data_IF_942027328380
#
_entry.id   IF_942027328380
#
_cell.length_a   1.000
_cell.length_b   1.000
_cell.length_c   1.000
_cell.angle_alpha   90.00
_cell.angle_beta   90.00
_cell.angle_gamma   90.00
#
_symmetry.space_group_name_H-M   'P 1'
#
loop_
_entity.id
_entity.type
_entity.pdbx_description
1 polymer ?
#
# COMPACT_ATOMS: atom_id res chain seq x y z
N UNK A 1 56.42 -13.79 -26.52
CA UNK A 1 56.29 -14.41 -24.78
C UNK A 1 55.34 -13.84 -24.21
N UNK A 2 54.54 -13.10 -24.50
CA UNK A 2 53.90 -12.13 -23.58
C UNK A 2 52.85 -13.17 -22.40
N UNK A 3 53.22 -12.55 -21.21
CA UNK A 3 52.50 -12.79 -19.66
C UNK A 3 51.40 -13.74 -19.67
N UNK A 4 51.78 -15.24 -19.75
CA UNK A 4 51.05 -16.18 -19.25
C UNK A 4 50.66 -16.34 -17.88
N UNK A 5 51.63 -15.68 -17.42
CA UNK A 5 51.75 -15.82 -15.78
C UNK A 5 50.51 -14.42 -15.17
N UNK A 6 50.18 -13.57 -16.08
CA UNK A 6 49.21 -12.66 -15.76
C UNK A 6 48.06 -13.43 -15.90
N UNK A 7 47.74 -13.88 -16.94
CA UNK A 7 46.82 -14.20 -17.49
C UNK A 7 46.14 -15.47 -17.13
N UNK A 8 46.81 -16.05 -16.35
CA UNK A 8 46.22 -17.24 -15.34
C UNK A 8 46.02 -17.12 -14.40
N UNK A 9 46.59 -15.79 -13.40
CA UNK A 9 45.89 -15.36 -12.45
C UNK A 9 44.82 -14.22 -12.54
N UNK A 10 44.43 -13.38 -13.95
CA UNK A 10 43.46 -12.97 -14.21
C UNK A 10 42.21 -13.85 -13.84
N UNK A 11 42.21 -14.86 -14.61
CA UNK A 11 40.92 -16.32 -14.78
C UNK A 11 40.85 -16.82 -13.85
N UNK A 12 42.18 -17.16 -12.53
CA UNK A 12 41.72 -17.23 -10.85
C UNK A 12 41.22 -16.20 -10.17
N UNK A 13 41.67 -15.27 -10.26
CA UNK A 13 40.55 -13.97 -9.84
C UNK A 13 38.95 -13.86 -10.14
N UNK A 14 39.14 -14.06 -11.65
CA UNK A 14 37.65 -13.84 -12.01
C UNK A 14 36.78 -15.21 -11.41
N UNK A 15 37.26 -16.98 -11.71
CA UNK A 15 36.84 -17.67 -10.78
C UNK A 15 36.12 -17.01 -9.25
N UNK A 16 37.44 -17.06 -8.67
CA UNK A 16 37.47 -16.93 -6.85
C UNK A 16 35.94 -15.58 -6.82
N UNK A 17 36.13 -14.83 -8.08
CA UNK A 17 34.93 -13.33 -7.55
C UNK A 17 33.47 -14.12 -7.87
N UNK A 18 33.30 -14.94 -8.63
CA UNK A 18 32.63 -15.01 -9.46
C UNK A 18 31.58 -14.37 -10.55
N UNK A 19 32.80 -13.77 -11.13
CA UNK A 19 32.22 -12.38 -12.37
C UNK A 19 32.41 -12.73 -13.46
N UNK A 20 32.06 -14.60 -13.67
CA UNK A 20 32.24 -14.97 -14.94
C UNK A 20 31.11 -14.66 -16.15
N UNK A 21 29.83 -13.03 -15.83
CA UNK A 21 28.78 -12.91 -16.45
C UNK A 21 29.60 -11.80 -17.47
N UNK A 22 30.88 -11.47 -17.76
CA UNK A 22 30.99 -10.50 -18.82
C UNK A 22 31.78 -11.21 -19.58
N UNK A 23 31.58 -11.69 -21.16
CA UNK A 23 32.29 -11.90 -22.37
C UNK A 23 33.44 -10.70 -23.06
N UNK A 24 34.10 -10.69 -22.49
CA UNK A 24 35.43 -9.56 -22.44
C UNK A 24 36.77 -10.54 -23.03
N UNK A 25 37.29 -9.65 -24.40
CA UNK A 25 38.24 -10.66 -25.29
C UNK A 25 39.24 -9.72 -24.57
N UNK A 26 40.96 -10.46 -24.17
CA UNK A 26 41.59 -9.70 -23.64
C UNK A 26 42.45 -10.14 -24.59
N UNK A 27 43.08 -9.53 -25.77
CA UNK A 27 44.50 -9.81 -26.57
C UNK A 27 45.34 -8.78 -25.82
N UNK A 28 45.89 -9.11 -24.49
CA UNK A 28 46.89 -8.70 -24.30
C UNK A 28 47.39 -7.30 -23.48
N UNK A 29 46.86 -6.30 -24.72
CA UNK A 29 47.03 -4.81 -23.99
C UNK A 29 46.43 -4.04 -23.32
N UNK A 30 45.52 -4.38 -22.95
CA UNK A 30 44.27 -3.74 -21.98
C UNK A 30 43.77 -4.18 -20.70
N UNK A 31 43.73 -3.47 -19.96
CA UNK A 31 43.14 -3.94 -18.74
C UNK A 31 41.24 -3.92 -18.16
N UNK A 32 41.03 -5.24 -18.09
CA UNK A 32 39.62 -5.63 -17.69
C UNK A 32 38.88 -4.16 -17.33
N UNK A 33 38.96 -3.24 -16.84
CA UNK A 33 38.46 -1.87 -16.63
C UNK A 33 38.13 -0.79 -17.79
N UNK A 34 39.43 -1.00 -18.36
CA UNK A 34 39.85 -0.74 -19.95
C UNK A 34 39.26 -1.13 -20.89
N UNK A 35 38.77 -2.14 -21.38
CA UNK A 35 38.90 -3.33 -22.23
C UNK A 35 37.91 -2.48 -23.31
N UNK A 36 37.69 -2.55 -24.52
CA UNK A 36 36.15 -2.27 -25.55
C UNK A 36 35.45 -2.79 -25.40
N UNK A 37 34.37 -2.79 -25.32
CA UNK A 37 32.98 -3.89 -25.51
C UNK A 37 33.20 -4.59 -26.04
N UNK A 38 32.68 -6.08 -26.15
CA UNK A 38 32.44 -7.07 -27.15
C UNK A 38 32.30 -7.18 -28.78
N UNK A 39 30.35 -5.66 -28.33
CA UNK A 39 29.78 -5.13 -29.48
C UNK A 39 31.01 -4.06 -29.91
N UNK A 40 30.97 -3.45 -29.14
CA UNK A 40 32.29 -2.12 -30.19
C UNK A 40 33.82 -2.88 -30.94
N UNK A 41 33.96 -4.37 -30.01
CA UNK A 41 35.18 -4.76 -30.71
C UNK A 41 34.71 -5.22 -32.29
N UNK A 42 33.88 -6.00 -32.16
CA UNK A 42 32.54 -6.78 -33.13
C UNK A 42 32.47 -5.19 -34.65
N UNK A 43 31.93 -4.07 -33.78
CA UNK A 43 32.03 -3.12 -34.57
C UNK A 43 32.79 -2.62 -35.47
N UNK A 44 34.00 -2.69 -35.05
CA UNK A 44 35.46 -1.76 -35.52
C UNK A 44 36.14 -2.73 -36.49
N UNK A 45 35.58 -4.48 -36.27
CA UNK A 45 36.43 -4.80 -36.93
C UNK A 45 35.39 -4.99 -38.35
N UNK A 46 34.12 -5.50 -38.09
CA UNK A 46 33.03 -5.66 -39.27
C UNK A 46 32.62 -4.34 -39.98
N UNK A 47 33.35 -2.84 -39.57
CA UNK A 47 33.18 -1.41 -40.06
C UNK A 47 31.47 -1.08 -39.63
N UNK A 48 30.53 -2.10 -39.29
CA UNK A 48 29.32 -2.05 -38.84
C UNK A 48 28.55 -1.74 -37.60
N UNK A 49 28.61 -0.28 -36.95
CA UNK A 49 28.22 0.37 -36.06
C UNK A 49 27.07 0.01 -35.59
N UNK A 50 26.08 -0.62 -36.65
CA UNK A 50 24.76 -0.07 -36.63
C UNK A 50 24.39 -0.99 -35.26
N UNK A 51 24.57 -2.36 -34.80
CA UNK A 51 24.43 -2.77 -33.62
C UNK A 51 24.81 -2.55 -32.28
N UNK A 52 26.26 -1.31 -32.30
CA UNK A 52 26.54 -1.03 -31.02
C UNK A 52 25.45 0.64 -31.36
N UNK A 53 25.05 1.91 -32.00
CA UNK A 53 23.85 2.49 -31.94
C UNK A 53 22.95 1.68 -31.96
N UNK A 54 22.39 1.23 -31.70
CA UNK A 54 20.73 0.20 -31.51
C UNK A 54 21.10 0.16 -30.29
N UNK A 55 22.02 -0.84 -29.62
CA UNK A 55 21.93 -0.65 -28.35
C UNK A 55 22.77 0.69 -27.25
N UNK A 56 22.53 1.67 -27.77
CA UNK A 56 22.66 2.86 -27.21
C UNK A 56 21.53 3.59 -27.35
N UNK A 57 20.54 3.31 -28.92
CA UNK A 57 19.30 4.00 -28.88
C UNK A 57 18.51 3.40 -27.66
N UNK A 58 18.42 1.81 -27.45
CA UNK A 58 17.62 1.23 -26.65
C UNK A 58 17.90 1.53 -25.19
N UNK A 59 19.23 1.28 -24.86
CA UNK A 59 19.30 1.63 -23.55
C UNK A 59 18.73 3.73 -23.62
N UNK A 60 18.93 4.42 -24.27
CA UNK A 60 18.14 5.83 -24.50
C UNK A 60 16.72 5.83 -23.78
N UNK A 61 16.05 5.14 -25.20
CA UNK A 61 14.38 4.60 -25.37
C UNK A 61 14.12 3.72 -23.52
N UNK A 62 14.90 3.12 -23.25
CA UNK A 62 14.20 2.51 -21.96
C UNK A 62 14.17 3.45 -20.87
N UNK A 63 15.59 4.04 -20.41
CA UNK A 63 15.47 5.16 -19.44
C UNK A 63 14.23 5.99 -19.32
N UNK A 64 13.93 6.62 -20.92
CA UNK A 64 12.62 7.81 -20.48
C UNK A 64 11.47 7.03 -20.45
N UNK A 65 11.04 5.66 -21.16
CA UNK A 65 9.99 4.38 -20.75
C UNK A 65 9.96 4.54 -19.58
N UNK A 66 10.99 4.32 -19.04
CA UNK A 66 10.88 3.92 -16.98
C UNK A 66 11.04 5.34 -16.16
N UNK A 67 11.40 6.76 -16.88
CA UNK A 67 10.90 7.67 -16.60
C UNK A 67 9.46 8.32 -16.72
N UNK A 68 8.86 7.94 -18.15
CA UNK A 68 7.38 7.85 -18.25
C UNK A 68 6.37 7.51 -17.62
N UNK A 69 6.73 5.92 -17.06
CA UNK A 69 6.04 4.81 -16.17
C UNK A 69 6.18 5.72 -15.08
N UNK A 70 7.83 6.11 -14.39
CA UNK A 70 7.19 7.19 -13.36
C UNK A 70 6.23 7.91 -13.28
N UNK A 71 6.69 9.03 -14.12
CA UNK A 71 5.53 9.81 -14.22
C UNK A 71 4.02 9.90 -14.26
N UNK A 72 3.53 8.48 -14.38
CA UNK A 72 2.05 7.87 -14.70
C UNK A 72 2.25 7.59 -13.57
N UNK A 73 3.14 6.71 -12.73
CA UNK A 73 2.42 6.07 -11.22
C UNK A 73 2.61 7.66 -10.78
N UNK A 74 3.13 8.30 -10.59
CA UNK A 74 2.97 9.74 -10.13
C UNK A 74 1.56 10.41 -9.76
N UNK A 75 1.40 10.52 -10.99
CA UNK A 75 0.18 10.96 -11.04
C UNK A 75 -0.91 10.52 -10.74
N UNK A 76 -0.91 9.03 -10.70
CA UNK A 76 -1.84 7.72 -10.37
C UNK A 76 -1.71 7.99 -9.09
N UNK A 77 -0.91 7.82 -8.83
CA UNK A 77 -0.73 8.20 -6.88
C UNK A 77 -1.36 9.43 -6.43
N UNK A 78 -1.79 10.60 -7.00
CA UNK A 78 -1.66 12.06 -6.94
C UNK A 78 -3.59 12.09 -6.92
N UNK A 79 -3.77 11.26 -8.10
CA UNK A 79 -5.53 11.05 -8.35
C UNK A 79 -5.93 10.20 -7.10
N UNK A 80 -5.26 9.22 -6.79
CA UNK A 80 -5.70 8.25 -5.29
C UNK A 80 -6.07 9.14 -4.31
N UNK A 81 -4.84 10.30 -3.92
CA UNK A 81 -4.73 10.71 -2.72
C UNK A 81 -5.83 11.91 -2.47
N UNK A 82 -6.20 12.55 -4.08
CA UNK A 82 -7.14 13.61 -4.32
C UNK A 82 -8.55 13.00 -3.70
N UNK A 83 -8.71 11.73 -4.82
CA UNK A 83 -10.38 10.94 -4.27
C UNK A 83 -10.34 11.02 -2.49
N UNK A 84 -9.44 10.66 -2.03
CA UNK A 84 -9.23 10.42 -0.60
C UNK A 84 -9.55 11.64 0.23
N UNK A 85 -8.72 12.96 0.14
CA UNK A 85 -9.14 13.76 0.56
C UNK A 85 -10.46 14.42 0.34
N UNK A 86 -10.99 14.35 -1.01
CA UNK A 86 -12.45 15.01 -0.92
C UNK A 86 -13.06 14.14 -0.38
N UNK A 87 -13.20 13.03 -0.14
CA UNK A 87 -14.01 12.09 0.78
C UNK A 87 -13.75 12.54 2.10
N UNK A 88 -12.77 12.58 2.59
CA UNK A 88 -11.97 12.96 4.15
C UNK A 88 -12.72 14.64 4.26
N UNK A 89 -12.58 15.66 3.49
CA UNK A 89 -13.29 16.67 3.60
C UNK A 89 -14.82 16.48 3.46
N UNK A 90 -15.17 15.74 2.81
CA UNK A 90 -16.50 15.81 2.92
C UNK A 90 -17.46 15.34 4.17
N UNK A 91 -16.71 14.56 4.74
CA UNK A 91 -16.77 13.68 6.06
C UNK A 91 -16.43 14.66 7.44
N UNK A 92 -15.54 15.70 7.26
CA UNK A 92 -14.97 16.59 8.18
C UNK A 92 -15.99 17.28 7.92
N UNK A 93 -16.45 17.92 7.25
CA UNK A 93 -17.39 19.18 6.84
C UNK A 93 -19.46 18.98 7.40
N UNK A 94 -19.12 17.52 7.20
CA UNK A 94 -21.02 16.87 7.64
C UNK A 94 -20.33 16.57 9.16
N UNK A 95 -18.92 16.35 9.84
CA UNK A 95 -18.99 16.36 11.49
C UNK A 95 -18.78 17.63 11.84
N UNK A 96 -18.33 19.13 11.20
CA UNK A 96 -18.59 20.27 11.64
C UNK A 96 -19.46 20.30 11.62
N UNK A 97 -20.34 20.28 10.73
CA UNK A 97 -21.56 21.08 10.79
C UNK A 97 -22.52 20.38 11.91
N UNK A 98 -22.20 19.23 11.95
CA UNK A 98 -23.03 18.54 13.64
C UNK A 98 -22.72 18.73 14.53
N UNK A 99 -21.91 19.47 14.99
CA UNK A 99 -20.53 19.82 15.97
C UNK A 99 -21.25 21.54 16.38
N UNK A 100 -21.65 22.00 15.08
CA UNK A 100 -22.24 23.35 15.59
C UNK A 100 -23.84 23.42 15.59
N UNK A 101 -24.65 22.40 14.87
CA UNK A 101 -26.00 22.19 15.23
C UNK A 101 -25.88 22.11 16.41
N UNK A 102 -25.00 20.71 17.42
CA UNK A 102 -24.92 20.60 18.73
C UNK A 102 -24.90 22.35 19.61
N UNK A 103 -23.94 22.45 19.37
CA UNK A 103 -23.32 23.93 19.67
C UNK A 103 -24.55 24.82 19.78
N UNK A 104 -24.91 25.31 19.01
CA UNK A 104 -25.77 25.93 19.16
C UNK A 104 -27.05 25.45 19.75
N UNK A 105 -27.63 24.80 19.25
CA UNK A 105 -28.94 23.66 20.12
C UNK A 105 -28.29 24.20 22.11
N UNK A 106 -26.96 23.88 22.42
CA UNK A 106 -26.56 24.01 23.43
C UNK A 106 -26.68 25.31 24.35
N UNK A 107 -25.97 26.33 23.33
CA UNK A 107 -25.83 27.83 23.79
C UNK A 107 -27.14 28.38 24.21
N UNK A 108 -28.20 28.50 23.00
CA UNK A 108 -29.83 28.62 22.93
C UNK A 108 -30.42 28.39 24.43
N UNK A 109 -29.95 27.13 24.87
CA UNK A 109 -30.42 26.88 26.00
C UNK A 109 -29.75 26.09 27.59
N UNK A 110 -28.35 26.69 27.56
CA UNK A 110 -27.85 27.07 28.60
C UNK A 110 -28.21 27.69 29.67
N UNK A 111 -28.22 27.90 30.80
CA UNK A 111 -28.73 28.86 31.34
C UNK A 111 -27.35 29.24 32.25
N UNK A 112 -26.54 30.17 32.34
CA UNK A 112 -25.14 30.86 33.06
C UNK A 112 -25.54 31.04 34.16
N UNK A 113 -24.46 31.34 35.46
CA UNK A 113 -24.30 31.97 36.54
C UNK A 113 -23.63 33.65 36.03
N UNK A 114 -23.68 34.19 37.12
CA UNK A 114 -22.84 35.90 36.94
C UNK A 114 -21.72 35.74 36.99
N UNK A 115 -21.02 34.54 37.17
CA UNK A 115 -19.64 33.72 37.16
C UNK A 115 -19.12 33.66 35.86
N UNK A 116 -20.18 33.30 34.91
CA UNK A 116 -20.30 32.50 33.59
C UNK A 116 -20.11 31.04 33.13
N UNK A 117 -20.10 30.53 34.67
CA UNK A 117 -20.30 29.09 34.78
C UNK A 117 -21.92 28.70 34.11
N UNK A 118 -21.91 27.30 33.55
CA UNK A 118 -23.00 26.98 32.90
C UNK A 118 -23.61 26.21 34.60
N UNK A 119 -25.04 26.68 34.66
CA UNK A 119 -25.92 25.79 35.51
C UNK A 119 -26.37 24.64 35.03
N UNK A 120 -26.01 23.47 36.49
CA UNK A 120 -26.49 22.20 35.96
C UNK A 120 -27.96 21.81 35.82
N UNK A 121 -28.41 21.61 34.75
CA UNK A 121 -29.86 21.23 34.62
C UNK A 121 -30.16 19.74 34.41
N UNK A 122 -28.78 18.84 34.77
CA UNK A 122 -29.00 17.42 34.59
C UNK A 122 -30.45 16.89 35.51
N UNK A 123 -31.30 16.03 34.39
CA UNK A 123 -32.21 14.90 34.34
C UNK A 123 -31.82 13.60 34.21
N UNK A 124 -31.97 13.11 35.79
CA UNK A 124 -32.19 11.53 35.45
C UNK A 124 -33.45 10.84 35.47
N UNK A 125 -33.80 9.93 34.41
CA UNK A 125 -34.96 8.89 34.77
C UNK A 125 -35.11 8.60 36.05
N UNK A 126 -36.31 8.64 36.66
CA UNK A 126 -37.16 8.52 37.70
C UNK A 126 -36.64 9.23 38.83
N UNK A 127 -36.09 10.42 38.91
CA UNK A 127 -35.73 11.54 39.84
C UNK A 127 -36.60 12.54 39.39
N UNK A 128 -36.93 13.60 40.61
CA UNK A 128 -37.71 14.62 40.50
C UNK A 128 -36.71 15.92 39.82
N UNK A 129 -37.33 16.24 39.18
CA UNK A 129 -36.94 18.28 38.31
C UNK A 129 -36.26 18.86 38.98
N UNK A 130 -36.37 18.65 40.72
CA UNK A 130 -35.58 19.66 41.43
C UNK A 130 -34.64 18.50 42.35
N UNK A 131 -34.25 17.51 42.10
CA UNK A 131 -32.98 16.51 43.19
C UNK A 131 -32.31 17.25 43.45
N UNK A 132 -31.65 17.19 44.27
CA UNK A 132 -29.99 17.99 45.15
C UNK A 132 -29.20 17.18 44.23
N UNK A 133 -28.16 17.60 44.28
CA UNK A 133 -26.64 17.67 43.38
C UNK A 133 -26.04 16.11 44.02
N UNK A 134 -26.57 15.78 45.12
CA UNK A 134 -26.03 14.58 45.95
C UNK A 134 -27.20 13.12 45.70
N UNK A 135 -28.31 13.73 44.80
CA UNK A 135 -28.84 12.69 44.96
C UNK A 135 -28.87 12.15 43.40
N UNK A 136 -28.53 13.36 42.46
CA UNK A 136 -27.97 13.04 41.15
C UNK A 136 -26.73 12.56 41.38
N UNK A 137 -25.96 12.43 41.96
CA UNK A 137 -25.00 11.84 42.03
C UNK A 137 -24.71 10.41 42.93
N UNK A 138 -25.43 10.13 43.58
CA UNK A 138 -25.51 9.02 43.68
C UNK A 138 -26.43 7.94 42.66
N UNK A 139 -27.40 8.32 41.95
CA UNK A 139 -27.76 7.70 41.16
C UNK A 139 -26.36 7.30 40.28
N UNK A 140 -26.09 8.64 39.72
CA UNK A 140 -24.96 8.11 38.69
C UNK A 140 -24.32 7.01 39.11
N UNK A 141 -23.48 7.11 40.35
CA UNK A 141 -22.70 6.24 41.25
C UNK A 141 -23.37 5.00 41.27
N UNK A 142 -24.56 4.99 41.27
CA UNK A 142 -25.56 3.65 41.00
C UNK A 142 -25.74 2.96 39.40
N UNK A 143 -25.85 3.93 38.70
CA UNK A 143 -25.90 3.60 37.13
C UNK A 143 -24.02 2.85 36.99
N UNK A 144 -23.19 3.76 37.52
CA UNK A 144 -22.10 3.03 37.02
C UNK A 144 -21.27 1.59 38.01
N UNK A 145 -21.94 1.66 38.59
CA UNK A 145 -21.68 0.10 39.38
C UNK A 145 -22.66 -0.88 38.98
N UNK A 146 -23.91 -0.38 38.40
CA UNK A 146 -24.95 -1.66 38.72
C UNK A 146 -25.36 -1.57 37.25
N UNK A 147 -24.96 -1.08 36.14
CA UNK A 147 -25.29 -0.66 34.98
C UNK A 147 -24.91 -2.12 33.79
N UNK A 148 -25.62 -2.63 33.41
CA UNK A 148 -25.67 -3.79 32.29
C UNK A 148 -25.99 -3.80 30.76
N UNK A 149 -25.35 -2.87 30.11
CA UNK A 149 -25.78 -2.34 29.04
C UNK A 149 -25.72 -3.38 27.82
N UNK A 150 -24.52 -4.71 28.09
CA UNK A 150 -24.40 -5.59 27.30
C UNK A 150 -23.42 -4.81 25.89
N UNK A 151 -23.02 -3.80 26.21
CA UNK A 151 -21.90 -3.16 24.93
C UNK A 151 -23.17 -1.75 24.03
N UNK A 152 -24.55 -1.43 24.34
CA UNK A 152 -25.88 -1.18 23.81
C UNK A 152 -25.30 0.06 24.67
N UNK A 153 -26.32 1.67 23.79
CA UNK A 153 -26.02 2.66 25.03
C UNK A 153 -27.32 2.33 25.09
N UNK A 154 -27.50 2.58 26.84
CA UNK A 154 -28.88 3.02 27.54
C UNK A 154 -28.75 4.27 27.90
N UNK A 155 -29.83 5.09 27.31
CA UNK A 155 -30.60 6.51 27.97
C UNK A 155 -30.69 6.34 29.20
N UNK A 156 -30.65 7.33 30.21
CA UNK A 156 -30.70 7.02 31.47
C UNK A 156 -30.60 8.78 32.18
N UNK A 157 -31.16 9.62 30.96
CA UNK A 157 -31.46 10.89 31.22
C UNK A 157 -31.36 12.07 30.27
N UNK A 158 -31.36 13.37 30.63
CA UNK A 158 -31.10 14.25 29.78
C UNK A 158 -30.56 15.39 30.53
N UNK A 159 -29.92 16.72 29.61
CA UNK A 159 -29.58 17.63 29.80
C UNK A 159 -29.26 18.79 28.41
N UNK A 160 -30.08 19.89 28.88
CA UNK A 160 -30.12 21.03 27.85
C UNK A 160 -30.35 20.56 26.46
N UNK A 161 -31.28 19.57 26.08
CA UNK A 161 -31.43 18.87 25.26
C UNK A 161 -30.73 17.43 24.52
N UNK A 162 -29.86 17.47 25.31
CA UNK A 162 -28.66 16.25 24.95
C UNK A 162 -29.49 15.21 25.62
N UNK A 163 -29.18 13.90 25.26
CA UNK A 163 -29.39 12.58 25.80
C UNK A 163 -28.16 12.03 26.94
N UNK A 164 -28.27 12.04 27.94
CA UNK A 164 -27.56 10.66 28.49
C UNK A 164 -27.37 9.25 28.55
N UNK A 165 -26.21 9.14 28.28
CA UNK A 165 -26.09 7.40 28.17
C UNK A 165 -25.16 6.97 28.45
N UNK A 166 -25.61 5.76 29.34
CA UNK A 166 -24.43 4.99 29.81
C UNK A 166 -24.53 3.56 28.80
N UNK A 167 -22.67 3.02 28.72
CA UNK A 167 -22.19 1.93 28.09
C UNK A 167 -21.69 1.11 28.92
N UNK A 168 -21.52 0.07 29.23
CA UNK A 168 -20.94 -1.28 29.84
C UNK A 168 -19.64 -1.56 28.94
N UNK A 169 -18.38 -1.35 28.83
CA UNK A 169 -17.51 -1.61 28.72
C UNK A 169 -16.81 -2.79 29.18
N UNK A 170 -15.96 -3.58 28.07
CA UNK A 170 -15.23 -5.13 29.05
C UNK A 170 -14.31 -5.00 28.59
N UNK A 171 -13.25 -4.75 29.04
CA UNK A 171 -11.79 -4.45 29.22
C UNK A 171 -11.11 -5.37 29.34
N UNK A 172 -10.12 -6.42 28.81
CA UNK A 172 -9.75 -7.70 29.51
C UNK A 172 -8.23 -7.01 30.09
N UNK A 173 -7.87 -6.99 31.05
CA UNK A 173 -6.65 -6.90 31.66
C UNK A 173 -6.18 -7.87 33.00
N UNK A 174 -5.23 -8.75 32.45
CA UNK A 174 -4.65 -9.68 33.78
C UNK A 174 -5.51 -10.97 33.56
N UNK A 175 -6.11 -11.26 32.02
CA UNK A 175 -6.93 -12.44 31.77
C UNK A 175 -8.07 -12.53 32.24
N UNK A 176 -8.36 -11.08 33.65
CA UNK A 176 -9.96 -11.07 33.67
C UNK A 176 -10.77 -9.95 33.29
N UNK A 177 -12.03 -10.04 32.96
CA UNK A 177 -12.88 -9.15 32.37
C UNK A 177 -13.26 -8.37 33.07
N UNK A 178 -13.03 -7.14 33.34
CA UNK A 178 -12.73 -5.91 33.76
C UNK A 178 -14.20 -5.16 32.82
N UNK A 179 -15.38 -4.99 34.00
CA UNK A 179 -16.44 -4.46 33.27
C UNK A 179 -16.45 -2.85 34.38
N UNK A 180 -16.72 -1.69 32.94
CA UNK A 180 -16.36 -0.44 33.58
C UNK A 180 -17.26 -0.02 32.63
N UNK A 181 -18.77 0.66 33.72
CA UNK A 181 -19.22 1.80 33.00
C UNK A 181 -19.11 3.27 32.38
N UNK A 182 -19.19 3.35 31.17
CA UNK A 182 -19.05 4.86 30.82
C UNK A 182 -19.84 5.33 30.41
N UNK A 183 -19.63 6.90 30.73
CA UNK A 183 -20.90 8.01 30.48
C UNK A 183 -20.91 8.70 29.12
N UNK A 184 -21.49 9.18 28.24
CA UNK A 184 -21.85 9.73 26.60
C UNK A 184 -22.86 10.99 27.27
N UNK A 185 -22.57 11.83 26.42
CA UNK A 185 -23.74 12.72 26.26
C UNK A 185 -24.08 13.30 24.34
N UNK A 186 -25.01 12.94 24.12
CA UNK A 186 -25.32 12.41 22.50
C UNK A 186 -26.63 14.06 22.21
N UNK A 187 -26.28 14.20 21.27
CA UNK A 187 -26.94 15.91 21.34
C UNK A 187 -27.52 15.23 19.80
N UNK A 188 -28.63 16.31 19.36
CA UNK A 188 -29.17 16.10 17.71
C UNK A 188 -28.15 15.97 16.80
N UNK A 189 -27.16 16.32 16.65
CA UNK A 189 -26.31 16.17 15.98
C UNK A 189 -25.60 14.27 15.71
N UNK A 190 -25.70 13.86 16.86
CA UNK A 190 -26.22 12.28 16.91
C UNK A 190 -24.69 11.94 17.33
N UNK A 191 -24.03 13.46 17.58
CA UNK A 191 -22.46 12.77 18.23
C UNK A 191 -22.35 12.30 19.49
N UNK A 192 -21.60 11.17 20.06
CA UNK A 192 -21.66 11.28 21.41
C UNK A 192 -20.23 11.81 21.69
N UNK A 193 -20.17 12.14 23.05
CA UNK A 193 -19.37 13.34 23.92
C UNK A 193 -19.20 12.78 25.28
N UNK A 194 -17.82 12.56 25.62
CA UNK A 194 -17.29 12.50 27.11
C UNK A 194 -16.25 13.01 27.31
N UNK A 195 -16.32 12.97 28.77
CA UNK A 195 -15.62 13.69 29.73
C UNK A 195 -14.74 12.53 30.55
N UNK A 196 -13.32 13.10 30.88
CA UNK A 196 -12.82 11.49 31.38
C UNK A 196 -12.61 10.55 31.01
N UNK A 197 -12.77 10.65 29.30
CA UNK A 197 -13.25 9.18 28.51
C UNK A 197 -14.32 8.27 29.34
N UNK A 198 -15.43 8.86 29.66
CA UNK A 198 -16.31 8.79 30.17
C UNK A 198 -16.76 8.58 31.56
N UNK A 199 -15.49 8.42 32.20
CA UNK A 199 -15.34 7.84 33.57
C UNK A 199 -15.95 9.10 34.64
N UNK A 200 -16.76 8.74 35.92
CA UNK A 200 -17.60 9.66 36.78
C UNK A 200 -16.33 10.21 37.40
N UNK A 201 -16.19 11.36 38.32
CA UNK A 201 -15.57 11.76 39.31
C UNK A 201 -15.63 11.49 40.41
N UNK A 202 -15.37 11.11 41.72
CA UNK A 202 -15.28 10.93 42.91
C UNK A 202 -16.30 11.84 44.02
N UNK A 203 -16.20 13.03 43.44
CA UNK A 203 -16.66 14.07 44.01
C UNK A 203 -18.38 14.07 43.30
N UNK A 204 -19.16 14.35 44.26
CA UNK A 204 -20.26 14.30 43.91
C UNK A 204 -20.99 16.06 42.56
N UNK A 205 -20.21 17.09 43.05
CA UNK A 205 -20.40 18.19 42.12
C UNK A 205 -19.83 17.79 41.13
N UNK A 206 -18.47 17.27 40.98
CA UNK A 206 -17.82 16.83 39.54
C UNK A 206 -18.45 16.27 38.53
N UNK A 207 -19.03 14.85 38.98
CA UNK A 207 -19.56 13.53 38.95
C UNK A 207 -20.46 14.44 37.79
N UNK A 208 -21.47 15.38 38.55
CA UNK A 208 -22.65 15.41 38.08
C UNK A 208 -22.16 16.95 36.87
N UNK A 209 -21.24 17.63 37.15
CA UNK A 209 -21.01 18.37 36.21
C UNK A 209 -19.91 17.54 34.91
N UNK A 210 -19.48 16.79 34.98
CA UNK A 210 -19.27 16.12 33.85
C UNK A 210 -19.63 16.10 32.69
N UNK A 211 -20.73 15.87 32.31
CA UNK A 211 -21.74 16.30 31.47
C UNK A 211 -21.62 17.31 30.96
N UNK A 212 -21.56 18.40 31.04
CA UNK A 212 -21.77 19.84 30.99
C UNK A 212 -19.96 20.39 30.39
N UNK A 213 -19.41 19.70 31.53
CA UNK A 213 -17.69 19.76 30.81
C UNK A 213 -17.42 18.67 29.66
N UNK A 214 -18.22 17.67 29.07
CA UNK A 214 -18.03 17.45 28.04
C UNK A 214 -18.35 17.90 26.57
N UNK A 215 -19.99 19.12 26.92
CA UNK A 215 -20.25 20.08 25.93
C UNK A 215 -19.37 21.39 25.70
N UNK A 216 -18.98 21.59 26.87
CA UNK A 216 -18.45 22.98 26.74
C UNK A 216 -16.61 22.26 26.27
N UNK A 217 -16.76 21.59 25.74
CA UNK A 217 -15.17 20.67 24.63
C UNK A 217 -15.29 20.87 23.60
N UNK A 218 -16.87 21.10 22.76
CA UNK A 218 -17.31 21.11 21.22
C UNK A 218 -16.57 22.40 20.43
N UNK A 219 -16.73 23.58 20.68
CA UNK A 219 -15.62 24.44 20.32
C UNK A 219 -14.31 24.05 20.15
N UNK A 220 -13.13 23.37 21.15
CA UNK A 220 -12.15 22.98 21.00
C UNK A 220 -12.25 21.83 19.87
N UNK A 221 -13.18 20.91 19.82
CA UNK A 221 -12.92 19.87 18.85
C UNK A 221 -13.61 20.40 17.64
N UNK A 222 -14.40 21.40 17.42
CA UNK A 222 -14.62 21.99 16.27
C UNK A 222 -13.42 23.35 15.19
N UNK A 223 -12.94 23.84 16.11
CA UNK A 223 -11.22 24.59 15.97
C UNK A 223 -10.60 23.19 15.53
N UNK A 224 -10.33 22.18 15.79
CA UNK A 224 -9.30 20.77 15.58
C UNK A 224 -10.21 20.70 13.60
N UNK A 225 -11.39 20.55 13.45
CA UNK A 225 -11.62 20.19 12.30
C UNK A 225 -11.67 21.21 11.32
N UNK A 226 -12.11 22.05 11.72
CA UNK A 226 -11.68 23.82 11.11
C UNK A 226 -10.23 24.04 10.62
N UNK A 227 -9.51 23.25 11.67
CA UNK A 227 -7.72 23.30 11.14
C UNK A 227 -7.30 22.35 10.32
N UNK A 228 -7.96 21.19 10.48
CA UNK A 228 -8.38 20.33 9.10
C UNK A 228 -8.62 19.94 7.95
N UNK A 229 -9.70 20.60 7.55
CA UNK A 229 -10.18 21.35 6.45
C UNK A 229 -9.59 22.44 5.97
N UNK A 230 -8.83 23.41 6.79
CA UNK A 230 -7.98 24.44 6.31
C UNK A 230 -6.29 23.74 5.19
N UNK A 231 -6.52 22.58 6.31
CA UNK A 231 -5.56 22.30 5.64
C UNK A 231 -5.67 20.96 4.24
N UNK A 232 -6.67 20.41 4.25
CA UNK A 232 -6.90 19.51 2.99
C UNK A 232 -7.33 20.01 2.16
N UNK A 233 -8.21 21.56 2.45
CA UNK A 233 -8.23 22.51 1.19
C UNK A 233 -6.90 22.99 0.34
N UNK A 234 -5.88 23.30 1.31
CA UNK A 234 -4.58 24.00 0.82
C UNK A 234 -4.01 22.73 -0.22
N UNK A 235 -4.42 21.27 0.41
CA UNK A 235 -3.44 20.43 -0.54
C UNK A 235 -3.90 20.24 -1.80
N UNK A 236 -5.79 19.92 -1.84
CA UNK A 236 -6.36 19.84 -3.01
C UNK A 236 -6.01 20.43 -4.51
N UNK A 237 -5.74 21.75 -4.76
CA UNK A 237 -5.29 22.37 -5.84
C UNK A 237 -3.56 22.11 -5.86
N UNK A 238 -2.91 21.47 -5.07
CA UNK A 238 -1.75 20.78 -5.66
C UNK A 238 -1.50 19.68 -6.15
N UNK A 239 -2.30 18.94 -5.35
CA UNK A 239 -2.58 17.35 -6.10
C UNK A 239 -3.20 17.55 -7.34
N UNK A 240 -3.94 18.39 -7.78
CA UNK A 240 -4.68 18.64 -9.16
C UNK A 240 -3.72 19.53 -9.91
N UNK A 241 -2.79 20.55 -9.70
CA UNK A 241 -1.28 20.87 -10.22
C UNK A 241 -0.74 19.36 -10.83
N UNK A 242 -0.18 18.61 -10.03
CA UNK A 242 0.26 17.44 -10.41
C UNK A 242 -0.42 16.49 -11.45
N UNK A 243 -1.77 16.25 -11.64
CA UNK A 243 -2.53 15.75 -11.98
C UNK A 243 -2.71 16.03 -13.06
N UNK A 244 -2.75 17.20 -14.20
CA UNK A 244 -2.53 18.10 -14.59
C UNK A 244 -1.37 18.29 -15.90
N UNK A 245 -0.67 18.01 -15.05
CA UNK A 245 1.07 17.60 -15.79
C UNK A 245 0.84 16.64 -16.50
N UNK A 246 1.48 17.41 -17.86
CA UNK A 246 1.75 15.95 -19.07
C UNK A 246 3.45 16.07 -18.66
N UNK A 247 3.84 14.51 -19.62
CA UNK A 247 4.52 14.28 -19.27
C UNK A 247 5.94 15.02 -21.01
N UNK A 248 6.61 15.79 -20.69
CA UNK A 248 6.78 16.57 -21.59
C UNK A 248 8.12 16.21 -22.88
N UNK A 249 8.49 14.64 -22.35
CA UNK A 249 9.61 13.99 -23.55
C UNK A 249 8.78 13.10 -24.71
N UNK A 250 7.40 13.12 -24.80
CA UNK A 250 6.87 12.10 -25.49
C UNK A 250 7.20 12.52 -26.93
N UNK A 251 7.51 13.53 -27.62
CA UNK A 251 7.75 13.56 -29.14
C UNK A 251 9.37 12.94 -29.40
N UNK A 252 10.16 13.23 -28.11
CA UNK A 252 11.58 12.71 -28.02
C UNK A 252 11.57 11.45 -27.94
N UNK A 253 11.07 10.58 -27.68
CA UNK A 253 10.52 9.32 -27.29
C UNK A 253 9.96 8.35 -28.36
N UNK A 254 9.23 9.89 -28.90
CA UNK A 254 8.84 8.44 -30.40
C UNK A 254 9.72 8.99 -31.85
N UNK A 255 10.30 10.11 -31.62
CA UNK A 255 11.59 10.25 -32.54
C UNK A 255 12.56 8.95 -32.40
N UNK A 256 12.54 8.94 -30.91
CA UNK A 256 14.30 7.72 -30.95
C UNK A 256 13.72 6.18 -31.44
N UNK A 257 12.38 5.90 -31.06
CA UNK A 257 11.44 4.97 -31.29
C UNK A 257 11.50 4.43 -32.89
N UNK A 258 11.62 5.69 -33.68
CA UNK A 258 11.45 5.82 -35.46
C UNK A 258 12.60 5.64 -35.40
N UNK A 259 13.49 6.48 -35.11
CA UNK A 259 15.30 5.76 -35.43
C UNK A 259 15.60 4.00 -35.30
N UNK A 260 15.36 4.22 -33.99
CA UNK A 260 15.88 2.77 -33.81
C UNK A 260 14.83 1.62 -34.63
N UNK A 261 13.88 1.93 -34.92
CA UNK A 261 12.94 0.97 -35.96
C UNK A 261 13.68 0.97 -37.43
N UNK A 262 14.28 2.51 -37.97
CA UNK A 262 14.90 2.58 -38.53
C UNK A 262 16.33 1.75 -38.95
N UNK A 263 17.08 1.99 -37.85
CA UNK A 263 18.46 1.23 -37.97
C UNK A 263 18.12 -0.29 -37.74
N UNK A 264 17.05 -0.89 -36.99
CA UNK A 264 17.18 -2.58 -37.17
C UNK A 264 16.57 -2.53 -38.63
N UNK A 265 16.07 -2.10 -39.36
CA UNK A 265 15.58 -2.38 -40.96
C UNK A 265 17.13 -2.26 -41.50
N UNK A 266 18.35 -1.05 -41.11
CA UNK A 266 19.56 -1.46 -41.71
C UNK A 266 20.28 -2.47 -41.75
N UNK A 267 19.89 -2.94 -40.50
CA UNK A 267 20.72 -4.46 -39.83
C UNK A 267 19.94 -5.44 -40.44
N UNK A 268 19.02 -5.25 -40.21
CA UNK A 268 18.23 -6.77 -41.25
C UNK A 268 18.35 -6.44 -42.45
N UNK A 269 18.89 -5.36 -43.17
CA UNK A 269 19.14 -5.11 -45.07
C UNK A 269 20.32 -5.79 -45.07
N UNK A 270 21.03 -5.68 -44.19
CA UNK A 270 22.53 -5.74 -43.49
C UNK A 270 22.90 -7.14 -43.81
N UNK A 271 22.30 -7.79 -42.66
CA UNK A 271 22.54 -9.06 -42.11
C UNK A 271 22.00 -9.88 -43.87
N UNK A 272 21.03 -9.65 -44.34
CA UNK A 272 20.45 -10.22 -45.70
C UNK A 272 21.28 -9.57 -46.92
N UNK A 273 22.17 -8.92 -46.89
CA UNK A 273 22.97 -8.51 -48.14
C UNK A 273 24.63 -9.63 -48.04
N UNK A 274 25.15 -9.42 -47.01
CA UNK A 274 26.16 -10.03 -46.72
C UNK A 274 25.96 -11.77 -46.73
N UNK A 275 24.84 -12.30 -47.44
CA UNK A 275 25.02 -13.82 -46.87
C UNK A 275 25.55 -14.01 -48.43
N UNK A 276 26.74 -14.65 -48.91
CA UNK A 276 27.12 -15.09 -50.16
C UNK A 276 26.71 -16.36 -50.06
N UNK A 277 25.70 -17.15 -51.20
CA UNK A 277 24.68 -18.22 -51.13
C UNK A 277 25.20 -19.50 -51.17
N UNK A 278 26.92 -19.42 -50.75
CA UNK A 278 27.76 -21.02 -50.52
C UNK A 278 28.15 -20.70 -49.64
N UNK A 279 27.87 -20.24 -48.19
CA UNK A 279 28.02 -21.13 -46.88
C UNK A 279 26.83 -21.52 -46.05
N UNK A 280 25.85 -21.96 -46.66
CA UNK A 280 24.74 -22.76 -46.08
C UNK A 280 24.96 -24.11 -45.88
N UNK A 281 25.70 -24.95 -47.21
CA UNK A 281 25.76 -26.07 -47.62
C UNK A 281 27.07 -27.26 -46.18
N UNK A 282 27.56 -25.96 -45.59
CA UNK A 282 28.61 -26.45 -44.71
C UNK A 282 28.59 -26.63 -43.31
N UNK A 283 27.21 -25.50 -42.57
CA UNK A 283 27.19 -25.55 -41.31
C UNK A 283 26.26 -26.65 -41.30
N UNK A 284 24.93 -27.06 -41.96
CA UNK A 284 24.04 -28.02 -41.48
C UNK A 284 24.43 -29.76 -41.62
N UNK A 285 25.41 -29.36 -42.52
CA UNK A 285 26.51 -31.16 -42.31
C UNK A 285 27.03 -31.21 -41.25
N UNK A 286 27.70 -30.29 -40.55
CA UNK A 286 28.70 -30.21 -39.50
C UNK A 286 27.85 -30.89 -38.15
N UNK A 287 26.38 -29.86 -37.96
CA UNK A 287 25.50 -29.74 -36.73
C UNK A 287 24.92 -31.54 -37.10
N UNK A 288 24.85 -32.36 -38.14
CA UNK A 288 24.08 -33.43 -37.93
C UNK A 288 25.21 -34.37 -38.52
N UNK A 289 26.35 -33.99 -38.52
CA UNK A 289 26.99 -35.54 -37.89
C UNK A 289 27.38 -35.11 -36.30
N UNK A 290 27.34 -34.16 -35.90
CA UNK A 290 28.16 -33.83 -34.17
C UNK A 290 26.58 -34.73 -33.49
N UNK A 291 25.51 -34.47 -34.03
CA UNK A 291 24.63 -34.79 -33.70
C UNK A 291 23.91 -36.39 -33.42
N UNK A 292 24.92 -37.21 -34.67
CA UNK A 292 24.54 -38.59 -34.96
C UNK A 292 25.74 -39.36 -33.96
N UNK A 293 27.00 -38.21 -33.57
CA UNK A 293 27.59 -39.06 -32.75
C UNK A 293 27.17 -39.13 -31.34
N UNK A 294 26.81 -38.06 -31.11
CA UNK A 294 26.17 -37.58 -29.79
C UNK A 294 25.08 -38.75 -29.34
N UNK A 295 24.22 -38.98 -30.47
CA UNK A 295 23.07 -39.74 -30.18
C UNK A 295 23.76 -41.41 -30.08
N UNK A 296 24.60 -42.20 -30.26
CA UNK A 296 25.81 -43.06 -30.76
C UNK A 296 26.36 -43.27 -29.38
N UNK A 297 26.38 -42.22 -28.97
CA UNK A 297 27.14 -42.31 -27.54
C UNK A 297 26.07 -42.61 -26.28
N UNK A 298 24.77 -42.07 -26.51
CA UNK A 298 24.09 -42.14 -25.40
C UNK A 298 23.10 -43.33 -25.55
N UNK A 299 23.49 -44.05 -26.82
CA UNK A 299 22.56 -45.42 -26.76
C UNK A 299 23.55 -46.44 -26.90
N UNK A 300 24.89 -46.13 -25.88
CA UNK A 300 26.09 -47.36 -25.48
C UNK A 300 25.54 -47.17 -23.92
N UNK A 301 25.62 -46.18 -23.46
CA UNK A 301 25.18 -45.47 -22.32
C UNK A 301 23.53 -46.17 -21.67
N UNK A 302 22.56 -46.34 -22.62
CA UNK A 302 21.18 -46.53 -21.79
C UNK A 302 20.97 -48.59 -22.09
N UNK A 303 22.14 -49.18 -22.54
CA UNK A 303 22.10 -50.95 -22.31
C UNK A 303 22.97 -50.90 -21.00
N UNK A 304 23.21 -50.12 -20.13
CA UNK A 304 24.06 -51.08 -19.07
C UNK A 304 23.35 -50.44 -17.78
N UNK A 305 22.01 -49.64 -17.70
CA UNK A 305 21.41 -49.73 -16.41
C UNK A 305 19.70 -49.75 -16.55
N UNK A 306 19.56 -51.10 -17.20
CA UNK A 306 18.03 -51.35 -16.88
C UNK A 306 17.83 -52.94 -16.45
N UNK A 307 18.67 -53.53 -15.24
CA UNK A 307 17.73 -54.80 -14.85
C UNK A 307 17.48 -54.31 -13.39
N UNK A 308 16.19 -54.31 -13.19
CA UNK A 308 15.17 -55.08 -12.16
C UNK A 308 13.58 -54.52 -12.39
N UNK A 309 13.21 -54.66 -13.05
CA UNK A 309 11.78 -54.17 -13.11
C UNK A 309 10.83 -54.56 -11.92
N UNK A 310 9.82 -53.75 -11.23
CA UNK A 310 8.46 -54.18 -11.42
C UNK A 310 7.98 -55.32 -10.91
N UNK A 311 6.15 -55.21 -10.38
CA UNK A 311 5.35 -54.68 -10.91
C UNK A 311 4.13 -53.58 -10.22
N UNK A 312 3.75 -52.60 -10.79
CA UNK A 312 2.62 -51.62 -10.83
C UNK A 312 1.31 -52.57 -10.58
N UNK A 313 0.25 -52.30 -10.40
CA UNK A 313 -0.87 -52.04 -11.54
C UNK A 313 -1.53 -50.65 -10.87
N UNK A 314 -1.72 -49.86 -12.23
CA UNK A 314 -3.01 -49.27 -13.29
C UNK A 314 -4.13 -49.45 -12.36
N UNK A 315 -5.12 -48.69 -12.49
CA UNK A 315 -5.22 -47.30 -13.61
C UNK A 315 -7.00 -47.10 -13.28
N UNK A 316 -7.25 -45.83 -13.59
CA UNK A 316 -8.47 -45.00 -13.91
C UNK A 316 -9.65 -44.44 -12.51
N UNK A 317 -9.57 -43.64 -12.16
CA UNK A 317 -10.76 -43.04 -11.96
C UNK A 317 -11.06 -41.62 -12.40
N UNK A 318 -11.59 -41.34 -13.38
CA UNK A 318 -12.53 -39.99 -13.73
C UNK A 318 -13.12 -38.86 -12.45
N UNK A 319 -13.22 -38.29 -11.87
CA UNK A 319 -13.50 -37.25 -11.31
C UNK A 319 -13.49 -36.02 -11.16
N UNK A 320 -14.37 -35.22 -11.69
CA UNK A 320 -15.60 -34.73 -11.43
C UNK A 320 -15.59 -34.90 -9.92
N UNK A 321 -15.68 -33.74 -9.29
CA UNK A 321 -16.70 -32.94 -8.09
C UNK A 321 -15.43 -31.66 -7.76
N UNK A 322 -16.29 -30.77 -8.25
CA UNK A 322 -16.62 -29.27 -7.13
C UNK A 322 -17.71 -30.14 -6.33
N UNK A 323 -18.19 -29.16 -5.25
CA UNK A 323 -19.10 -29.77 -4.39
C UNK A 323 -19.06 -30.94 -3.17
N UNK A 324 -18.14 -29.92 -2.18
CA UNK A 324 -19.06 -30.55 -0.72
C UNK A 324 -17.96 -29.67 0.26
N UNK A 325 -18.19 -29.32 0.78
CA UNK A 325 -18.83 -28.59 2.35
C UNK A 325 -18.60 -27.39 2.47
N UNK A 326 -20.57 -27.22 2.73
CA UNK A 326 -21.20 -26.58 3.51
C UNK A 326 -22.18 -27.72 4.31
N UNK A 327 -21.86 -27.70 5.85
CA UNK A 327 -22.68 -27.69 6.92
C UNK A 327 -22.52 -29.00 7.43
N UNK A 328 -21.78 -28.88 8.81
CA UNK A 328 -21.99 -29.51 9.85
C UNK A 328 -21.95 -28.53 10.93
N UNK A 329 -23.70 -28.41 11.64
CA UNK A 329 -24.05 -27.90 12.74
C UNK A 329 -25.08 -28.69 13.35
N UNK A 330 -24.91 -29.01 14.51
CA UNK A 330 -25.95 -29.76 15.66
C UNK A 330 -25.22 -30.77 16.10
N UNK A 331 -24.42 -31.22 17.26
CA UNK A 331 -25.20 -31.05 18.56
C UNK A 331 -24.88 -30.51 19.75
#
# INVERSE_FOLDING_TARGET
>A
KFNLLFNKQLFIDQLKNNKLGKRTIDEGAMDEKSGINYSEYVAILSGNTDLLEKAKLEKKIGALESEKQTFLRSKYTAKNRLDNLCSDLKALQDRLYRFQTDWQNFSDKAVRREDGSVVNALRLEGLDEKSSVKQLAQKLQDYAQNARTKGEYQEIGSIYGFQILVKTEVSKKDELDLKENRFFVQGEGGIKYTYNNGRLASDPNLAVMNFVNAIEKIPVMMEKEEKEIALIQKDIPLLKEIIEKVWGKETQLSELKTELSALDRKIQLSLSSDTPQEAQEGAEKQEVQEAEELNKELSQESQKSETQEVPTPTKEFVRETLNRNSRGFKM
#
